data_IF_625301987406
#
_entry.id   IF_625301987406
#
_cell.length_a   1.000
_cell.length_b   1.000
_cell.length_c   1.000
_cell.angle_alpha   90.00
_cell.angle_beta   90.00
_cell.angle_gamma   90.00
#
_symmetry.space_group_name_H-M   'P 1'
#
loop_
_entity.id
_entity.type
_entity.pdbx_description
1 polymer ?
#
# COMPACT_ATOMS: atom_id res chain seq x y z
N UNK A 1 17.90 -2.50 15.69
CA UNK A 1 16.80 -2.27 15.31
C UNK A 1 17.11 -2.48 13.73
N UNK A 2 16.24 -3.49 13.12
CA UNK A 2 15.98 -3.85 11.82
C UNK A 2 15.00 -2.40 10.67
N UNK A 3 15.72 -1.52 10.02
CA UNK A 3 15.14 -0.80 9.50
C UNK A 3 14.52 -1.71 8.78
N UNK A 4 13.21 -1.19 8.17
CA UNK A 4 12.25 -1.51 6.91
C UNK A 4 12.39 -0.36 6.26
N UNK A 5 12.76 -0.94 5.14
CA UNK A 5 12.31 -0.12 3.89
C UNK A 5 11.38 -0.48 2.93
N UNK A 6 10.40 0.40 2.92
CA UNK A 6 9.05 -0.04 2.05
C UNK A 6 8.80 0.95 1.13
N UNK A 7 8.45 0.44 -0.04
CA UNK A 7 8.23 1.76 -0.88
C UNK A 7 6.72 1.25 -1.48
N UNK A 8 5.71 1.89 -1.17
CA UNK A 8 4.12 2.43 -1.58
C UNK A 8 4.34 3.01 -2.76
N UNK A 9 3.72 2.81 -4.13
CA UNK A 9 4.07 3.83 -5.48
C UNK A 9 2.93 3.62 -6.56
N UNK A 10 2.25 4.37 -6.26
CA UNK A 10 0.81 4.61 -7.37
C UNK A 10 1.99 4.84 -8.91
N UNK A 11 2.22 4.11 -9.86
CA UNK A 11 3.39 4.28 -11.14
C UNK A 11 2.67 4.46 -12.52
N UNK A 12 1.20 4.17 -12.12
CA UNK A 12 0.24 4.52 -13.93
C UNK A 12 0.69 3.92 -14.42
N UNK A 13 1.44 2.67 -14.50
CA UNK A 13 1.91 1.81 -15.40
C UNK A 13 2.98 2.14 -15.65
N UNK A 14 3.51 0.64 -16.02
CA UNK A 14 5.15 -0.04 -16.13
C UNK A 14 5.44 -0.73 -17.00
N UNK A 15 4.95 -0.32 -18.79
CA UNK A 15 5.12 -0.65 -19.44
C UNK A 15 6.17 -0.20 -20.09
N UNK A 16 6.95 1.08 -19.85
CA UNK A 16 8.28 1.37 -20.25
C UNK A 16 9.35 0.41 -20.16
N UNK A 17 10.25 0.00 -20.97
CA UNK A 17 11.50 -0.59 -21.21
C UNK A 17 12.63 -0.30 -19.68
N UNK A 18 12.40 1.01 -19.61
CA UNK A 18 13.28 1.49 -18.18
C UNK A 18 12.69 1.49 -17.03
N UNK A 19 11.08 0.76 -16.83
CA UNK A 19 10.81 0.84 -15.33
C UNK A 19 11.14 -0.33 -14.65
N UNK A 20 11.99 -1.70 -15.07
CA UNK A 20 12.83 -2.67 -14.48
C UNK A 20 14.00 -2.06 -14.29
N UNK A 21 14.88 -1.16 -14.84
CA UNK A 21 15.38 -0.30 -14.46
C UNK A 21 15.86 0.24 -13.27
N UNK A 22 14.63 1.16 -13.34
CA UNK A 22 14.39 2.04 -12.29
C UNK A 22 14.10 1.38 -10.75
N UNK A 23 13.27 0.27 -10.48
CA UNK A 23 13.02 -0.37 -9.79
C UNK A 23 13.82 -1.17 -8.96
N UNK A 24 14.83 -1.65 -9.76
CA UNK A 24 16.67 -2.34 -9.70
C UNK A 24 17.10 -1.02 -9.08
N UNK A 25 17.54 -0.39 -9.32
CA UNK A 25 18.16 1.24 -9.12
C UNK A 25 17.48 1.88 -7.63
N UNK A 26 16.08 2.07 -7.46
CA UNK A 26 15.62 2.22 -6.19
C UNK A 26 15.80 1.56 -5.12
N UNK A 27 15.60 0.37 -5.10
CA UNK A 27 15.78 -1.06 -4.29
C UNK A 27 17.26 -0.81 -4.12
N UNK A 28 17.80 -0.80 -4.87
CA UNK A 28 19.88 -0.95 -4.24
C UNK A 28 20.01 0.47 -3.30
N UNK A 29 19.28 1.80 -4.41
CA UNK A 29 19.94 2.97 -3.47
C UNK A 29 18.90 3.22 -2.21
N UNK A 30 18.10 2.50 -2.07
CA UNK A 30 17.04 3.25 -0.55
C UNK A 30 17.35 1.64 0.26
N UNK A 31 17.53 0.41 -0.46
CA UNK A 31 18.11 -0.90 0.47
C UNK A 31 16.23 -1.23 0.48
N UNK A 32 15.73 -0.83 -0.38
CA UNK A 32 14.11 -1.68 -0.32
C UNK A 32 14.23 -2.94 0.29
N UNK A 33 12.98 -3.22 1.14
CA UNK A 33 12.75 -4.82 1.49
C UNK A 33 11.61 -5.31 0.82
N UNK A 34 10.53 -4.58 0.19
CA UNK A 34 9.11 -4.55 -0.18
C UNK A 34 9.14 -3.14 -1.01
N UNK A 35 8.52 -4.10 -2.55
CA UNK A 35 7.90 -2.36 -3.50
C UNK A 35 6.45 -3.03 -3.56
N UNK A 36 5.65 -1.78 -2.89
CA UNK A 36 4.44 -2.07 -3.80
C UNK A 36 3.91 -1.14 -5.05
N UNK A 37 3.51 -1.69 -6.31
CA UNK A 37 3.44 -1.19 -7.16
C UNK A 37 2.30 -1.02 -7.17
N UNK A 38 1.18 0.11 -7.44
CA UNK A 38 -0.28 0.63 -7.79
C UNK A 38 -0.24 0.91 -9.36
N UNK A 39 -1.21 0.92 -9.77
CA UNK A 39 -1.83 1.21 -11.47
C UNK A 39 -0.98 0.76 -12.11
N UNK A 40 -0.36 -0.64 -11.99
CA UNK A 40 0.79 -1.50 -12.77
C UNK A 40 0.14 -1.46 -14.43
N UNK A 41 -1.25 -1.72 -14.27
CA UNK A 41 -1.70 -1.73 -16.04
C UNK A 41 -1.64 -2.87 -16.85
N UNK A 42 -0.46 -3.28 -16.12
CA UNK A 42 0.07 -4.32 -17.12
C UNK A 42 0.04 -6.05 -16.65
N UNK A 43 -0.69 -7.00 -17.35
CA UNK A 43 -0.84 -7.98 -16.98
C UNK A 43 0.60 -9.21 -17.32
N UNK A 44 1.45 -10.44 -16.68
CA UNK A 44 2.04 -10.80 -16.93
C UNK A 44 3.89 -10.37 -17.05
N UNK A 45 4.33 -9.10 -16.75
CA UNK A 45 5.45 -8.85 -17.11
C UNK A 45 6.77 -10.23 -16.04
N UNK A 46 7.29 -10.63 -16.71
CA UNK A 46 8.27 -11.32 -15.67
C UNK A 46 8.93 -10.17 -15.03
N UNK A 47 9.27 -9.81 -14.19
CA UNK A 47 10.65 -9.62 -13.72
C UNK A 47 11.56 -10.79 -13.05
N UNK A 48 12.76 -10.98 -13.95
CA UNK A 48 13.92 -11.67 -13.92
C UNK A 48 14.96 -11.72 -12.93
N UNK A 49 14.85 -12.55 -12.27
CA UNK A 49 16.28 -12.83 -11.51
C UNK A 49 15.76 -12.97 -9.56
N UNK A 50 16.55 -11.97 -9.09
CA UNK A 50 16.57 -12.09 -7.03
C UNK A 50 14.86 -11.63 -6.74
N UNK A 51 14.55 -10.81 -7.67
CA UNK A 51 13.40 -10.20 -6.89
C UNK A 51 12.20 -10.85 -7.34
N UNK A 52 11.38 -11.27 -6.37
CA UNK A 52 10.36 -12.51 -6.56
C UNK A 52 8.87 -11.58 -6.73
N UNK A 53 7.89 -11.77 -7.19
CA UNK A 53 6.70 -11.20 -8.07
C UNK A 53 5.55 -11.72 -7.34
N UNK A 54 4.73 -10.87 -6.52
CA UNK A 54 3.25 -11.24 -6.59
C UNK A 54 2.11 -10.07 -7.31
N UNK A 55 1.30 -10.78 -8.12
CA UNK A 55 0.43 -9.95 -8.84
C UNK A 55 -0.93 -10.13 -7.49
N UNK A 56 -1.79 -9.24 -7.42
CA UNK A 56 -2.98 -9.00 -7.39
C UNK A 56 -4.20 -9.07 -8.32
N UNK A 57 -5.21 -9.19 -8.19
CA UNK A 57 -6.50 -9.34 -8.93
C UNK A 57 -6.24 -7.93 -9.87
N UNK A 58 -7.05 -8.26 -11.05
CA UNK A 58 -7.00 -6.80 -11.89
C UNK A 58 -5.65 -6.58 -11.90
N UNK A 59 -4.80 -6.98 -12.25
CA UNK A 59 -3.42 -6.13 -12.62
C UNK A 59 -3.53 -4.71 -12.12
N UNK A 60 -3.66 -4.14 -10.58
CA UNK A 60 -3.26 -3.04 -10.20
C UNK A 60 -2.39 -3.08 -9.44
N UNK A 61 -2.23 -4.32 -8.21
CA UNK A 61 -1.12 -4.21 -7.42
C UNK A 61 0.36 -5.10 -7.49
N UNK A 62 1.54 -5.09 -7.49
CA UNK A 62 2.30 -5.87 -7.76
C UNK A 62 3.14 -5.33 -5.98
N UNK A 63 3.21 -6.90 -5.85
CA UNK A 63 4.23 -6.60 -4.48
C UNK A 63 5.76 -7.62 -4.97
N UNK A 64 6.56 -6.62 -4.39
CA UNK A 64 8.15 -7.01 -5.16
C UNK A 64 8.72 -7.00 -4.63
N UNK A 65 9.55 -8.40 -4.02
CA UNK A 65 10.87 -8.59 -2.60
C UNK A 65 11.89 -9.39 -2.92
N UNK A 66 12.76 -9.23 -2.37
CA UNK A 66 13.77 -10.02 -1.96
C UNK A 66 13.76 -10.97 -1.36
N UNK A 67 13.81 -12.30 -2.28
CA UNK A 67 13.60 -13.58 -1.68
C UNK A 67 15.33 -13.90 -0.63
N UNK A 68 15.73 -13.44 -0.72
CA UNK A 68 16.92 -13.59 0.36
C UNK A 68 16.81 -12.99 1.56
N UNK A 69 15.84 -11.61 1.52
CA UNK A 69 16.40 -11.19 2.98
C UNK A 69 14.59 -11.89 4.13
N UNK A 70 13.74 -11.65 2.58
CA UNK A 70 11.87 -12.09 3.51
C UNK A 70 11.30 -13.39 2.72
N UNK A 71 10.60 -14.15 3.75
CA UNK A 71 9.78 -15.06 3.15
C UNK A 71 8.24 -14.33 3.12
N UNK A 72 7.30 -14.74 1.98
CA UNK A 72 6.62 -13.22 1.62
C UNK A 72 5.73 -14.37 1.41
N UNK A 73 4.22 -14.50 2.06
CA UNK A 73 2.78 -15.42 1.95
C UNK A 73 2.35 -14.43 2.04
N UNK A 74 1.32 -14.59 0.37
CA UNK A 74 0.04 -14.03 0.43
C UNK A 74 -0.99 -14.67 0.98
N UNK A 75 -1.47 -13.68 1.81
CA UNK A 75 -2.74 -14.88 3.08
C UNK A 75 -3.75 -14.16 2.44
N UNK A 76 -4.41 -13.16 1.80
CA UNK A 76 -5.68 -13.00 1.42
C UNK A 76 -5.22 -11.55 0.33
N UNK A 77 -6.12 -12.20 -1.54
CA UNK A 77 -5.50 -11.78 -2.02
C UNK A 77 -6.94 -10.15 -2.65
N UNK A 78 -7.10 -9.70 -2.77
CA UNK A 78 -8.39 -8.92 -3.08
C UNK A 78 -8.43 -7.81 -3.97
N UNK A 79 -9.39 -7.77 -4.51
CA UNK A 79 -9.20 -6.48 -5.81
C UNK A 79 -8.52 -5.02 -4.92
N UNK A 80 -8.57 -4.77 -3.39
CA UNK A 80 -8.22 -3.28 -3.16
C UNK A 80 -6.91 -3.16 -2.45
N UNK A 81 -6.58 -4.66 -2.08
CA UNK A 81 -5.61 -4.89 -1.01
C UNK A 81 -5.17 -6.39 -1.77
N UNK A 82 -3.42 -6.51 -1.48
CA UNK A 82 -2.82 -8.17 -0.67
C UNK A 82 -2.63 -7.80 0.83
N UNK A 83 -3.25 -8.81 0.99
CA UNK A 83 -2.83 -8.93 2.38
C UNK A 83 -1.69 -10.06 2.74
N UNK A 84 -0.27 -9.86 3.52
CA UNK A 84 1.04 -10.87 3.47
C UNK A 84 1.02 -10.96 4.35
N UNK A 85 1.75 -11.94 5.01
CA UNK A 85 2.11 -12.54 6.53
C UNK A 85 3.96 -12.90 5.49
N UNK A 86 4.84 -11.80 6.11
CA UNK A 86 6.22 -11.93 6.08
C UNK A 86 7.06 -12.76 7.39
N UNK A 87 8.04 -13.32 6.72
CA UNK A 87 8.64 -13.60 8.08
C UNK A 87 9.96 -13.26 7.74
N UNK A 88 10.93 -12.57 8.25
CA UNK A 88 12.74 -12.57 8.57
C UNK A 88 13.08 -13.65 8.46
N UNK A 89 14.68 -12.91 8.21
CA UNK A 89 15.62 -14.31 8.45
C UNK A 89 16.17 -14.62 9.81
N UNK A 90 15.40 -13.80 10.75
CA UNK A 90 15.35 -13.88 11.97
C UNK A 90 14.13 -14.77 12.93
N UNK A 91 13.19 -14.94 11.74
CA UNK A 91 12.11 -16.19 11.94
C UNK A 91 11.15 -14.99 13.10
N UNK A 92 11.22 -13.48 13.07
CA UNK A 92 10.08 -12.44 13.36
C UNK A 92 8.98 -12.44 12.02
N UNK A 93 7.61 -12.88 12.75
CA UNK A 93 6.91 -12.72 11.66
C UNK A 93 6.08 -11.33 11.77
N UNK A 94 5.44 -10.35 10.97
CA UNK A 94 4.34 -9.85 10.62
C UNK A 94 3.64 -9.89 9.92
N UNK A 95 2.73 -8.53 9.39
CA UNK A 95 1.59 -8.98 8.46
C UNK A 95 1.62 -7.24 7.73
N UNK A 96 1.69 -7.62 6.39
CA UNK A 96 1.16 -6.29 5.74
C UNK A 96 0.81 -6.08 4.87
N UNK A 97 -0.35 -5.41 4.26
CA UNK A 97 -1.37 -5.42 3.60
C UNK A 97 -1.42 -3.86 2.84
N UNK A 98 -0.97 -4.22 1.59
CA UNK A 98 -1.26 -3.08 0.67
C UNK A 98 -2.35 -3.01 -0.26
N UNK A 99 -2.28 -1.55 -0.35
CA UNK A 99 -3.67 -0.81 -0.16
C UNK A 99 -3.50 -0.40 -1.82
N UNK A 100 -4.78 -0.37 -2.61
CA UNK A 100 -5.21 0.42 -3.56
C UNK A 100 -6.60 0.60 -3.26
N UNK A 101 -7.31 1.26 -2.35
CA UNK A 101 -8.27 1.56 -2.59
C UNK A 101 -8.88 2.09 -3.91
N UNK A 102 -10.51 1.84 -3.84
CA UNK A 102 -11.46 2.30 -5.13
C UNK A 102 -11.48 3.86 -5.15
N UNK A 103 -11.24 4.34 -6.51
CA UNK A 103 -10.87 5.83 -6.42
C UNK A 103 -12.76 6.06 -6.42
N UNK A 104 -13.70 5.37 -6.46
CA UNK A 104 -14.95 5.30 -5.77
C UNK A 104 -15.40 4.99 -4.33
N UNK A 105 -16.27 5.66 -3.59
CA UNK A 105 -16.42 5.94 -2.20
C UNK A 105 -17.31 4.39 -1.59
N UNK A 106 -18.39 4.15 -3.23
CA UNK A 106 -19.10 2.75 -2.35
C UNK A 106 -18.23 1.65 -2.83
N UNK A 107 -17.44 1.40 -3.73
CA UNK A 107 -16.45 0.06 -2.86
C UNK A 107 -15.70 0.17 -2.27
N UNK A 108 -14.77 1.15 -2.29
CA UNK A 108 -13.78 1.54 -0.29
C UNK A 108 -14.52 0.53 0.57
N UNK A 109 -15.99 0.86 0.44
CA UNK A 109 -17.03 0.56 1.57
C UNK A 109 -16.70 -0.70 2.32
N UNK A 110 -16.44 -1.41 1.27
CA UNK A 110 -15.83 -3.37 1.63
C UNK A 110 -14.68 -3.34 2.33
N UNK A 111 -13.87 -2.38 1.29
CA UNK A 111 -12.14 -2.42 2.03
C UNK A 111 -11.99 -2.54 3.45
N UNK A 112 -12.97 -1.33 4.12
CA UNK A 112 -12.99 -0.97 5.18
C UNK A 112 -13.25 -2.20 6.22
N UNK A 113 -14.35 -2.97 5.62
CA UNK A 113 -14.79 -3.77 6.34
C UNK A 113 -13.50 -5.11 6.52
N UNK A 114 -13.39 -5.03 5.33
CA UNK A 114 -12.73 -6.22 5.26
C UNK A 114 -11.02 -6.12 5.71
N UNK A 115 -10.64 -4.79 6.32
CA UNK A 115 -9.73 -4.52 7.23
C UNK A 115 -9.69 -4.65 9.12
N UNK A 116 -11.38 -4.70 8.66
CA UNK A 116 -11.92 -4.92 10.07
C UNK A 116 -11.75 -6.25 10.49
N UNK A 117 -12.14 -6.92 9.39
CA UNK A 117 -12.17 -8.67 9.58
C UNK A 117 -10.45 -9.03 9.78
N UNK A 118 -9.79 -8.51 9.12
CA UNK A 118 -8.40 -9.05 8.99
C UNK A 118 -7.81 -8.48 10.45
N UNK A 119 -8.10 -6.97 10.86
CA UNK A 119 -7.74 -7.29 12.31
C UNK A 119 -8.40 -7.70 13.51
N UNK A 120 -9.64 -8.30 13.15
CA UNK A 120 -10.00 -8.95 14.25
C UNK A 120 -9.43 -10.70 14.17
N UNK A 121 -9.30 -11.12 13.46
CA UNK A 121 -8.36 -12.42 13.20
C UNK A 121 -6.53 -12.43 13.31
N UNK A 122 -6.03 -11.35 12.91
CA UNK A 122 -4.57 -10.91 13.50
C UNK A 122 -4.05 -11.05 14.64
N UNK A 123 -3.04 -11.07 15.14
CA UNK A 123 -2.04 -11.12 16.56
C UNK A 123 -0.79 -10.84 16.41
N UNK A 124 -0.36 -10.43 15.35
CA UNK A 124 1.34 -9.92 15.18
C UNK A 124 0.66 -8.52 15.09
N UNK A 125 2.01 -8.21 14.46
CA UNK A 125 2.46 -6.73 14.14
C UNK A 125 1.48 -6.40 13.02
N UNK A 126 1.22 -5.68 12.06
CA UNK A 126 0.76 -5.66 11.19
C UNK A 126 0.85 -4.33 10.63
N UNK A 127 0.95 -3.58 9.58
CA UNK A 127 1.41 -2.65 8.68
C UNK A 127 0.36 -2.37 7.44
N UNK A 128 0.41 -1.36 7.22
CA UNK A 128 -0.66 -0.99 6.14
C UNK A 128 0.16 -0.31 5.64
N UNK A 129 0.05 -0.14 3.83
CA UNK A 129 0.53 1.08 2.86
C UNK A 129 0.36 1.08 1.78
N UNK A 130 -0.18 1.95 0.86
CA UNK A 130 -0.48 2.23 -0.67
C UNK A 130 -1.51 3.24 -0.58
N UNK A 131 -1.85 3.18 -1.73
CA UNK A 131 -3.22 4.07 -1.93
C UNK A 131 -4.53 4.42 -1.47
N UNK A 132 -5.11 5.12 -0.72
CA UNK A 132 -5.86 4.53 0.44
C UNK A 132 -7.67 5.36 -0.47
N UNK A 133 -7.20 6.01 -1.34
CA UNK A 133 -7.93 6.83 -2.40
C UNK A 133 -8.82 7.68 -1.51
N UNK A 134 -8.87 8.14 -0.20
CA UNK A 134 -9.39 8.45 1.27
C UNK A 134 -8.30 9.54 1.99
N UNK A 135 -9.36 10.11 2.30
CA UNK A 135 -8.53 11.34 3.43
C UNK A 135 -9.24 11.10 4.96
N UNK A 136 -8.52 11.01 5.92
CA UNK A 136 -8.71 11.33 7.66
C UNK A 136 -9.07 12.37 8.08
N UNK A 137 -8.60 13.83 7.60
CA UNK A 137 -9.02 14.84 8.27
C UNK A 137 -8.82 15.95 7.38
N UNK A 138 -9.68 17.14 7.20
CA UNK A 138 -9.82 18.33 6.47
C UNK A 138 -8.32 18.88 6.32
N UNK A 139 -7.38 18.96 6.58
CA UNK A 139 -6.02 18.84 6.85
C UNK A 139 -5.43 18.63 5.63
N UNK A 140 -5.79 17.28 4.92
CA UNK A 140 -5.14 16.49 4.58
C UNK A 140 -5.83 16.78 3.17
N UNK A 141 -6.61 17.78 2.94
CA UNK A 141 -7.57 18.35 1.44
C UNK A 141 -7.26 20.26 1.41
N UNK A 142 -6.67 20.56 0.33
CA UNK A 142 -6.75 22.06 0.31
C UNK A 142 -8.25 22.23 -0.41
N UNK A 143 -9.34 23.23 0.38
CA UNK A 143 -10.13 23.28 -0.01
C UNK A 143 -11.58 22.85 0.66
N UNK A 144 -11.34 21.80 1.03
CA UNK A 144 -12.73 21.33 1.43
C UNK A 144 -13.08 22.06 2.73
N UNK A 145 -14.70 21.81 3.20
CA UNK A 145 -15.07 22.21 4.76
C UNK A 145 -15.95 21.29 5.76
N UNK A 146 -15.73 20.29 4.67
CA UNK A 146 -16.46 19.09 5.13
C UNK A 146 -15.30 17.75 5.04
N UNK A 147 -15.72 16.94 5.84
CA UNK A 147 -15.06 15.24 5.68
C UNK A 147 -16.26 14.34 4.85
N UNK A 148 -16.62 13.59 3.63
CA UNK A 148 -17.02 12.79 3.35
C UNK A 148 -17.49 12.19 4.12
N UNK A 149 -18.74 11.01 4.07
CA UNK A 149 -19.28 9.90 4.66
C UNK A 149 -18.16 8.99 4.51
N UNK A 150 -17.69 8.94 3.56
CA UNK A 150 -16.17 7.71 3.12
C UNK A 150 -15.05 8.12 4.17
N UNK A 151 -14.60 9.25 3.93
CA UNK A 151 -13.61 9.89 5.14
C UNK A 151 -13.67 9.40 6.61
N UNK A 152 -15.49 9.39 7.30
CA UNK A 152 -15.87 8.76 8.48
C UNK A 152 -15.83 7.84 8.59
N UNK A 153 -16.06 7.01 7.96
CA UNK A 153 -16.11 5.84 7.71
C UNK A 153 -14.46 5.13 8.00
N UNK A 154 -13.53 5.91 7.03
CA UNK A 154 -11.97 5.23 6.96
C UNK A 154 -12.10 5.43 8.55
N UNK A 155 -11.52 6.92 9.43
CA UNK A 155 -11.34 6.87 10.44
C UNK A 155 -11.98 5.88 11.94
N UNK A 156 -13.51 5.89 11.45
CA UNK A 156 -13.86 4.52 12.17
C UNK A 156 -13.26 3.38 12.01
N UNK A 157 -12.70 2.83 10.58
CA UNK A 157 -12.19 1.54 10.47
C UNK A 157 -10.52 1.55 10.79
N UNK A 158 -10.01 3.00 10.79
CA UNK A 158 -8.44 3.05 11.85
C UNK A 158 -8.64 3.01 13.40
N UNK A 159 -10.10 3.27 13.92
CA UNK A 159 -10.17 3.28 15.41
C UNK A 159 -10.34 1.81 15.43
N UNK A 160 -11.26 1.10 14.72
CA UNK A 160 -11.46 -0.51 15.24
C UNK A 160 -10.41 -1.15 14.66
N UNK A 161 -9.52 -0.91 14.11
CA UNK A 161 -8.29 -1.74 13.85
C UNK A 161 -7.29 -1.74 14.60
N UNK A 162 -7.34 -0.53 15.45
CA UNK A 162 -6.09 0.22 16.25
C UNK A 162 -4.97 0.50 15.85
N UNK A 163 -5.00 1.11 14.53
CA UNK A 163 -4.57 1.44 13.45
C UNK A 163 -3.95 3.19 13.61
N UNK A 164 -2.60 3.41 13.49
CA UNK A 164 -2.21 4.94 13.56
C UNK A 164 -1.41 5.15 12.02
N UNK A 165 -1.97 6.59 12.06
CA UNK A 165 -0.92 6.98 10.96
C UNK A 165 0.33 6.99 11.26
N UNK A 166 1.40 6.82 10.46
CA UNK A 166 3.04 6.92 10.49
C UNK A 166 3.47 8.33 10.63
N UNK A 167 2.68 8.85 9.50
CA UNK A 167 2.74 10.67 9.29
C UNK A 167 3.78 10.35 8.54
N UNK A 168 4.23 11.88 7.99
CA UNK A 168 5.07 12.01 6.64
C UNK A 168 5.91 12.79 6.73
N UNK A 169 6.85 12.49 5.70
CA UNK A 169 8.31 13.71 5.87
C UNK A 169 8.05 14.28 4.15
N UNK A 170 7.92 15.23 3.94
CA UNK A 170 8.08 16.08 2.89
C UNK A 170 6.58 16.72 3.02
N UNK A 171 6.39 16.97 1.33
CA UNK A 171 5.53 17.61 0.65
C UNK A 171 4.34 16.81 1.53
N UNK A 172 2.97 17.45 2.04
CA UNK A 172 1.68 17.56 2.55
C UNK A 172 1.12 16.39 1.49
N UNK A 173 0.50 16.63 0.54
CA UNK A 173 -0.08 16.24 -0.43
C UNK A 173 0.29 15.12 -1.51
N UNK A 174 0.06 13.89 -1.04
CA UNK A 174 0.44 13.00 -2.35
C UNK A 174 0.08 12.88 -3.97
N UNK A 175 -1.85 13.53 -3.95
CA UNK A 175 -2.24 13.65 -5.62
C UNK A 175 -2.67 15.09 -5.37
N UNK A 176 -2.61 15.32 -7.01
CA UNK A 176 -3.05 16.89 -7.07
C UNK A 176 -3.83 16.30 -8.77
N UNK A 177 -4.96 17.30 -8.71
CA UNK A 177 -5.70 17.26 -9.80
C UNK A 177 -6.13 19.09 -9.94
N UNK A 178 -5.83 19.73 -11.00
CA UNK A 178 -6.56 21.29 -10.77
C UNK A 178 -5.81 21.55 -9.72
N UNK A 179 -6.82 22.72 -8.94
CA UNK A 179 -6.44 23.21 -7.90
C UNK A 179 -7.03 21.89 -6.37
N UNK A 180 -6.99 21.10 -6.82
CA UNK A 180 -8.06 20.13 -5.58
C UNK A 180 -6.23 19.46 -5.32
N UNK A 181 -5.73 19.38 -3.52
CA UNK A 181 -4.79 18.82 -3.60
C UNK A 181 -5.16 17.78 -2.41
N UNK A 182 -4.82 16.68 -2.29
CA UNK A 182 -5.11 15.44 -1.28
C UNK A 182 -3.96 14.70 -0.56
N UNK A 183 -3.80 14.05 0.66
CA UNK A 183 -2.44 13.04 0.90
C UNK A 183 -3.73 11.82 0.56
N UNK A 184 -3.16 10.97 -0.11
CA UNK A 184 -4.34 10.10 -0.31
C UNK A 184 -3.42 8.41 0.04
N UNK A 185 -2.00 8.66 -0.25
CA UNK A 185 -0.94 7.48 0.31
C UNK A 185 -0.45 7.69 1.95
N UNK A 186 -0.29 6.93 2.13
CA UNK A 186 0.01 6.53 3.77
C UNK A 186 0.34 5.64 4.05
N UNK A 187 1.35 5.10 5.31
CA UNK A 187 1.51 3.86 6.12
C UNK A 187 0.83 4.01 7.75
N UNK A 188 0.25 3.02 7.92
CA UNK A 188 -0.96 3.27 9.37
C UNK A 188 -0.04 1.69 9.79
#
# INVERSE_FOLDING_TARGET
>A
MVIMNILAWNCRGVSSKGFPIMIRDLTYHYNLKLCILLETHVSGTKVEGIIRKLEGFSGGIWCLWNGKDWQVEPVNVQRQFIHLKIKDNNNQSWHCTCIYGSPQPGPRSTLWRELESIAATNQGPWCLGGDFNSIISLEETGGNRNLSQDSNRFQECMLNCGLNDLGFSGPPFTWQRNQIKRRLDRFL
#
